data_IF_760623738747
#
_entry.id   IF_760623738747
#
_cell.length_a   1.000
_cell.length_b   1.000
_cell.length_c   1.000
_cell.angle_alpha   90.00
_cell.angle_beta   90.00
_cell.angle_gamma   90.00
#
_symmetry.space_group_name_H-M   'P 1'
#
loop_
_entity.id
_entity.type
_entity.pdbx_description
1 polymer ?
#
# COMPACT_ATOMS: atom_id res chain seq x y z
N UNK A 1 7.18 26.75 34.93
CA UNK A 1 6.08 26.14 34.15
C UNK A 1 6.48 26.10 32.78
N UNK A 2 7.45 25.59 31.88
CA UNK A 2 7.61 25.27 30.95
C UNK A 2 6.69 24.18 30.12
N UNK A 3 6.65 24.67 29.01
CA UNK A 3 5.59 23.87 27.66
C UNK A 3 6.47 22.66 27.04
N UNK A 4 5.88 21.71 28.04
CA UNK A 4 6.37 20.10 26.87
C UNK A 4 6.20 20.00 25.86
N UNK A 5 4.97 20.94 24.89
CA UNK A 5 4.53 20.66 24.21
C UNK A 5 5.23 21.19 22.54
N UNK A 6 6.99 21.46 22.44
CA UNK A 6 7.62 22.09 21.59
C UNK A 6 8.93 21.54 21.87
N UNK A 7 8.69 19.89 21.92
CA UNK A 7 10.20 19.66 21.68
C UNK A 7 10.48 18.78 20.14
N UNK A 8 11.29 18.96 19.47
CA UNK A 8 11.53 18.74 17.94
C UNK A 8 11.30 17.15 17.82
N UNK A 9 12.16 16.97 18.80
CA UNK A 9 11.93 14.78 18.34
C UNK A 9 10.77 14.72 18.34
N UNK A 10 9.66 15.29 19.42
CA UNK A 10 8.18 14.76 19.21
C UNK A 10 7.38 14.79 17.78
N UNK A 11 7.58 16.35 17.50
CA UNK A 11 7.46 16.42 16.35
C UNK A 11 7.61 15.81 15.09
N UNK A 12 9.34 15.30 14.74
CA UNK A 12 9.79 14.44 13.76
C UNK A 12 8.89 13.01 13.89
N UNK A 13 8.65 12.62 15.09
CA UNK A 13 8.27 11.55 15.79
C UNK A 13 6.41 11.34 15.50
N UNK A 14 5.43 12.30 15.39
CA UNK A 14 4.87 12.72 14.88
C UNK A 14 4.35 12.98 13.25
N UNK A 15 5.44 13.29 12.70
CA UNK A 15 5.37 13.47 10.96
C UNK A 15 5.54 12.48 10.26
N UNK A 16 6.68 11.74 10.96
CA UNK A 16 7.14 10.31 10.47
C UNK A 16 6.00 9.07 10.75
N UNK A 17 5.07 9.48 11.94
CA UNK A 17 3.77 8.54 11.96
C UNK A 17 2.69 8.82 11.47
N UNK A 18 2.48 9.98 10.82
CA UNK A 18 1.44 10.62 9.71
C UNK A 18 1.92 10.22 8.24
N UNK A 19 3.19 10.42 7.84
CA UNK A 19 3.80 9.82 6.83
C UNK A 19 3.61 8.32 6.54
N UNK A 20 3.83 7.27 7.67
CA UNK A 20 3.93 6.02 7.75
C UNK A 20 2.21 5.21 7.15
N UNK A 21 1.32 6.39 8.00
CA UNK A 21 0.03 5.97 8.07
C UNK A 21 -0.81 6.17 6.59
N UNK A 22 -0.48 6.74 6.23
CA UNK A 22 -0.74 7.20 4.85
C UNK A 22 -0.33 6.24 3.98
N UNK A 23 1.19 5.78 4.11
CA UNK A 23 1.80 4.97 3.39
C UNK A 23 1.24 3.26 3.27
N UNK A 24 0.20 3.43 4.46
CA UNK A 24 -0.61 2.28 4.62
C UNK A 24 -1.00 2.08 2.90
N UNK A 25 -1.88 2.92 2.34
CA UNK A 25 -2.58 2.86 1.30
C UNK A 25 -1.63 3.31 0.02
N UNK A 26 -1.51 2.59 -1.53
CA UNK A 26 -0.89 2.75 -2.42
C UNK A 26 -1.58 4.72 -2.92
N UNK A 27 -2.77 4.44 -2.53
CA UNK A 27 -3.62 6.34 -2.98
C UNK A 27 -3.26 7.13 -2.30
N UNK A 28 -2.40 7.28 -1.49
CA UNK A 28 -2.16 8.23 -0.48
C UNK A 28 -0.29 8.14 -0.70
N UNK A 29 0.25 7.41 -1.17
CA UNK A 29 1.76 7.40 -1.69
C UNK A 29 2.06 8.61 -1.92
N UNK A 30 1.87 8.78 -2.90
CA UNK A 30 2.32 10.56 -3.29
C UNK A 30 2.71 11.54 -2.24
N UNK A 31 1.01 11.47 -1.12
CA UNK A 31 0.85 12.37 0.12
C UNK A 31 2.28 12.43 0.99
N UNK A 32 1.78 10.71 1.71
CA UNK A 32 3.01 9.97 2.16
C UNK A 32 4.43 10.97 2.11
N UNK A 33 4.99 10.75 0.35
CA UNK A 33 5.96 11.27 -0.15
C UNK A 33 6.27 12.51 0.46
N UNK A 34 5.45 13.13 0.55
CA UNK A 34 5.60 14.79 0.61
C UNK A 34 5.59 15.21 1.72
N UNK A 35 5.25 14.39 2.75
CA UNK A 35 5.38 14.41 3.98
C UNK A 35 6.67 13.82 4.77
N UNK A 36 7.33 13.01 3.67
CA UNK A 36 8.33 12.26 4.31
C UNK A 36 9.50 13.23 3.78
N UNK A 37 9.31 13.96 2.92
CA UNK A 37 10.42 14.90 2.08
C UNK A 37 10.58 15.67 2.94
N UNK A 38 9.31 16.57 3.59
CA UNK A 38 9.17 18.06 4.59
C UNK A 38 10.49 17.68 5.74
N UNK A 39 10.48 16.42 6.00
CA UNK A 39 10.80 15.54 7.38
C UNK A 39 11.79 15.44 6.85
N UNK A 40 12.33 14.87 5.86
CA UNK A 40 14.04 14.83 5.16
C UNK A 40 14.60 15.35 5.18
N UNK A 41 14.17 17.13 4.52
CA UNK A 41 15.04 18.16 4.35
C UNK A 41 15.33 18.99 5.51
N UNK A 42 14.56 18.83 6.84
CA UNK A 42 14.61 19.31 8.21
C UNK A 42 15.68 18.32 8.47
N UNK A 43 15.63 16.98 8.62
CA UNK A 43 16.45 16.10 8.93
C UNK A 43 18.24 16.20 8.29
N UNK A 44 18.20 16.22 6.84
CA UNK A 44 19.60 16.39 6.65
C UNK A 44 20.20 18.43 6.48
N UNK A 45 19.50 18.97 7.03
CA UNK A 45 19.89 19.98 7.64
C UNK A 45 20.73 20.10 8.94
N UNK A 46 20.65 18.63 9.83
CA UNK A 46 20.69 19.33 11.08
C UNK A 46 22.02 17.32 10.92
N UNK A 47 21.57 16.60 10.45
CA UNK A 47 22.48 15.38 10.23
C UNK A 47 21.95 14.88 9.05
N UNK A 48 22.57 15.19 8.19
CA UNK A 48 22.70 14.52 6.56
C UNK A 48 22.35 12.88 6.58
N UNK A 49 23.65 11.85 7.40
CA UNK A 49 23.71 10.70 7.64
C UNK A 49 23.01 10.22 8.43
N UNK A 50 22.20 10.78 9.01
CA UNK A 50 20.76 10.00 9.67
C UNK A 50 19.89 9.91 8.98
N UNK A 51 19.88 11.60 7.89
CA UNK A 51 18.82 11.75 6.77
C UNK A 51 18.76 10.55 5.29
N UNK A 52 19.92 10.04 5.24
CA UNK A 52 20.25 8.99 4.28
C UNK A 52 19.83 7.73 4.75
N UNK A 53 20.05 7.63 6.00
CA UNK A 53 20.04 6.22 6.03
C UNK A 53 17.95 6.45 6.33
N UNK A 54 17.68 7.56 7.02
CA UNK A 54 16.18 7.10 6.83
C UNK A 54 15.48 7.40 5.78
N UNK A 55 16.00 7.75 4.40
CA UNK A 55 15.51 7.87 2.84
C UNK A 55 15.65 6.41 2.90
N UNK A 56 16.73 5.85 2.99
CA UNK A 56 16.63 4.21 2.32
C UNK A 56 15.57 3.07 2.84
N UNK A 57 15.97 3.58 4.63
CA UNK A 57 13.92 2.68 5.38
C UNK A 57 12.99 3.06 4.58
N UNK A 58 12.89 4.56 4.40
CA UNK A 58 11.73 4.95 3.78
C UNK A 58 11.38 4.19 2.19
N UNK A 59 12.00 4.44 1.23
CA UNK A 59 11.76 3.70 -0.17
C UNK A 59 11.96 2.12 -0.04
N UNK A 60 12.43 1.42 0.88
CA UNK A 60 12.31 -0.14 1.02
C UNK A 60 10.87 -0.25 1.24
N UNK A 61 10.64 1.04 2.44
CA UNK A 61 8.54 0.54 3.16
C UNK A 61 8.01 0.82 2.06
N UNK A 62 7.86 1.55 1.05
CA UNK A 62 7.41 2.34 0.21
C UNK A 62 6.81 0.81 -0.99
N UNK A 63 8.18 0.16 -1.27
CA UNK A 63 7.83 -0.55 -2.01
C UNK A 63 7.53 -1.72 -1.49
N UNK A 64 7.59 -1.96 -0.48
CA UNK A 64 6.85 -3.65 0.22
C UNK A 64 5.72 -3.44 0.52
N UNK A 65 5.30 -1.81 0.58
CA UNK A 65 3.61 -1.74 0.60
C UNK A 65 2.97 -2.08 -0.82
N UNK A 66 3.59 -1.58 -2.09
CA UNK A 66 3.09 -1.80 -3.02
C UNK A 66 2.83 -3.37 -3.88
N UNK A 67 3.84 -4.05 -2.90
CA UNK A 67 3.92 -5.54 -3.50
C UNK A 67 2.99 -6.19 -2.60
N UNK A 68 1.98 -5.55 -1.30
CA UNK A 68 1.17 -6.30 -0.48
C UNK A 68 0.05 -5.68 -1.64
N UNK A 69 -0.25 -4.42 -2.07
CA UNK A 69 -1.11 -4.45 -2.43
C UNK A 69 -1.55 -4.81 -3.83
N UNK A 70 -0.45 -5.40 -4.57
CA UNK A 70 -0.16 -5.69 -5.96
C UNK A 70 -0.47 -7.61 -6.09
N UNK A 71 -0.33 -7.86 -4.48
CA UNK A 71 -0.76 -9.24 -4.17
C UNK A 71 -1.82 -9.83 -3.88
N UNK A 72 -2.76 -8.78 -2.96
CA UNK A 72 -4.12 -8.48 -2.94
C UNK A 72 -4.82 -8.68 -4.32
N UNK A 73 -4.76 -7.60 -5.06
CA UNK A 73 -5.02 -7.24 -6.26
C UNK A 73 -5.29 -8.32 -7.49
N UNK A 74 -3.99 -9.39 -7.68
CA UNK A 74 -3.72 -10.59 -8.14
C UNK A 74 -4.44 -11.61 -7.44
N UNK A 75 -4.81 -11.80 -6.19
CA UNK A 75 -5.83 -12.59 -5.52
C UNK A 75 -7.47 -12.49 -5.89
N UNK A 76 -7.15 -11.08 -5.75
CA UNK A 76 -8.53 -10.48 -6.27
C UNK A 76 -9.12 -10.99 -7.15
N UNK A 77 -8.64 -10.88 -8.66
CA UNK A 77 -8.26 -11.06 -10.09
C UNK A 77 -8.37 -12.29 -10.11
N UNK A 78 -7.53 -13.28 -9.40
CA UNK A 78 -7.61 -14.94 -9.60
C UNK A 78 -9.10 -15.23 -9.17
N UNK A 79 -9.69 -15.13 -8.37
CA UNK A 79 -10.49 -15.32 -7.59
C UNK A 79 -11.73 -15.27 -8.52
N UNK A 80 -12.05 -14.13 -9.46
CA UNK A 80 -13.19 -13.50 -10.13
C UNK A 80 -12.93 -14.50 -11.56
N UNK A 81 -11.89 -14.51 -11.81
CA UNK A 81 -11.51 -15.44 -12.86
C UNK A 81 -11.78 -16.76 -12.68
N UNK A 82 -11.58 -17.53 -11.49
CA UNK A 82 -12.02 -18.59 -11.06
C UNK A 82 -13.86 -18.91 -11.16
N UNK A 83 -14.08 -17.92 -10.44
CA UNK A 83 -15.55 -17.73 -10.76
C UNK A 83 -16.52 -17.56 -12.06
N UNK A 84 -15.95 -16.96 -12.98
CA UNK A 84 -16.50 -16.90 -13.94
C UNK A 84 -16.07 -18.29 -14.65
N UNK A 85 -15.03 -19.00 -14.87
CA UNK A 85 -14.49 -20.28 -15.48
C UNK A 85 -15.55 -21.22 -14.56
N UNK A 86 -15.65 -21.74 -13.63
CA UNK A 86 -16.69 -22.09 -12.88
C UNK A 86 -18.25 -21.82 -13.58
N UNK A 87 -18.54 -20.65 -13.77
CA UNK A 87 -20.65 -20.32 -14.09
C UNK A 87 -20.03 -20.57 -15.73
N UNK A 88 -19.30 -20.32 -16.12
CA UNK A 88 -19.29 -20.80 -17.58
C UNK A 88 -18.89 -22.50 -18.24
N UNK A 89 -18.49 -23.32 -16.79
CA UNK A 89 -18.12 -24.76 -17.04
C UNK A 89 -20.02 -25.24 -16.73
N UNK A 90 -20.29 -24.48 -15.56
CA UNK A 90 -21.78 -25.23 -15.59
C UNK A 90 -23.09 -24.83 -16.70
N UNK A 91 -22.65 -23.34 -17.28
CA UNK A 91 -23.72 -22.72 -18.15
C UNK A 91 -23.22 -24.45 -19.73
N UNK A 92 -22.22 -24.49 -19.97
CA UNK A 92 -22.15 -25.57 -20.70
C UNK A 92 -22.27 -26.62 -20.39
N UNK A 93 -22.12 -27.34 -19.64
CA UNK A 93 -22.43 -28.80 -19.09
C UNK A 93 -24.42 -28.39 -19.28
N UNK A 94 -24.97 -27.73 -18.74
CA UNK A 94 -27.16 -27.22 -18.44
C UNK A 94 -26.88 -27.52 -20.10
N UNK A 95 -26.47 -26.58 -20.93
CA UNK A 95 -26.61 -27.06 -22.35
C UNK A 95 -26.27 -28.23 -23.00
N UNK A 96 -25.63 -28.49 -22.71
CA UNK A 96 -24.94 -29.83 -23.24
C UNK A 96 -26.30 -31.04 -22.59
N UNK A 97 -26.84 -30.94 -21.30
CA UNK A 97 -27.68 -32.11 -20.97
C UNK A 97 -29.04 -31.40 -21.38
N UNK A 98 -29.74 -30.38 -21.63
CA UNK A 98 -30.90 -29.68 -22.45
C UNK A 98 -30.67 -30.13 -24.32
N UNK A 99 -29.48 -30.11 -24.61
CA UNK A 99 -29.43 -30.94 -26.35
C UNK A 99 -29.67 -32.47 -26.44
N UNK A 100 -29.13 -33.06 -25.45
CA UNK A 100 -29.06 -34.58 -25.79
C UNK A 100 -30.89 -34.38 -25.41
N UNK A 101 -31.57 -34.10 -24.20
CA UNK A 101 -32.81 -34.46 -23.96
C UNK A 101 -34.03 -34.14 -25.10
N UNK A 102 -33.41 -32.97 -25.81
CA UNK A 102 -34.14 -32.62 -26.84
C UNK A 102 -33.95 -33.78 -28.44
N UNK A 103 -33.27 -34.40 -28.45
CA UNK A 103 -32.87 -35.55 -29.55
C UNK A 103 -33.19 -36.76 -28.90
#
# INVERSE_FOLDING_TARGET
MTNSANNPSNVFKTVLKGAIALAQDVKTHPQANEQFEELYAQLAADNPVMADLLKQLWEEYITQQRSVFFWQNLSDAEKDLAQKVTENSLQIQQNYLRLVQEQ
#
